data_IF_797536816198
#
_entry.id   IF_797536816198
#
_cell.length_a   1.000
_cell.length_b   1.000
_cell.length_c   1.000
_cell.angle_alpha   90.00
_cell.angle_beta   90.00
_cell.angle_gamma   90.00
#
_symmetry.space_group_name_H-M   'P 1'
#
loop_
_entity.id
_entity.type
_entity.pdbx_description
1 polymer ?
#
# COMPACT_ATOMS: atom_id res chain seq x y z
N UNK A 1 7.05 -23.08 9.71
CA UNK A 1 6.57 -22.20 11.13
C UNK A 1 5.91 -21.17 10.44
N UNK A 2 5.45 -20.55 9.49
CA UNK A 2 4.76 -19.30 8.81
C UNK A 2 3.86 -20.57 7.52
N UNK A 3 3.96 -20.69 6.98
CA UNK A 3 3.31 -21.31 6.06
C UNK A 3 3.55 -22.36 6.39
N UNK A 4 3.56 -23.54 7.24
CA UNK A 4 3.09 -24.78 7.60
C UNK A 4 2.16 -24.74 8.01
N UNK A 5 2.11 -23.53 9.28
CA UNK A 5 0.54 -23.09 10.38
C UNK A 5 -0.25 -22.60 9.34
N UNK A 6 -0.37 -22.19 8.52
CA UNK A 6 -1.57 -21.29 7.51
C UNK A 6 -1.42 -19.97 7.85
N UNK A 7 0.16 -19.39 7.96
CA UNK A 7 0.04 -17.80 8.18
C UNK A 7 0.85 -17.59 6.64
N UNK A 8 -0.09 -16.01 6.03
CA UNK A 8 1.15 -16.14 5.00
C UNK A 8 1.70 -14.68 5.14
N UNK A 9 3.02 -15.19 4.46
CA UNK A 9 4.12 -14.72 4.70
C UNK A 9 5.63 -14.74 4.16
N UNK A 10 6.77 -14.31 4.31
CA UNK A 10 7.97 -14.86 3.54
C UNK A 10 8.55 -15.63 3.91
N UNK A 11 8.28 -16.57 4.99
CA UNK A 11 9.02 -18.06 5.20
C UNK A 11 9.63 -17.76 6.06
N UNK A 12 9.90 -18.42 7.28
CA UNK A 12 11.08 -19.19 8.30
C UNK A 12 11.77 -18.10 8.36
N UNK A 13 12.49 -17.22 7.55
CA UNK A 13 13.61 -16.42 7.57
C UNK A 13 13.37 -15.16 7.57
N UNK A 14 14.80 -14.26 7.61
CA UNK A 14 15.02 -12.50 7.75
C UNK A 14 14.66 -12.40 6.07
N UNK A 15 14.24 -11.24 5.50
CA UNK A 15 14.05 -10.95 4.54
C UNK A 15 15.29 -9.71 4.17
N UNK A 16 16.27 -9.39 3.18
CA UNK A 16 16.93 -8.38 3.12
C UNK A 16 16.52 -8.25 1.33
N UNK A 17 16.52 -6.50 1.16
CA UNK A 17 16.24 -6.68 -0.25
C UNK A 17 17.03 -5.12 -0.72
N UNK A 18 17.62 -5.43 -2.19
CA UNK A 18 18.06 -4.12 -2.90
C UNK A 18 17.55 -4.22 -3.74
N UNK A 19 17.19 -2.91 -4.16
CA UNK A 19 16.63 -2.76 -5.63
C UNK A 19 17.04 -1.21 -6.04
N UNK A 20 17.48 -1.45 -7.74
CA UNK A 20 17.53 -0.26 -8.70
C UNK A 20 16.72 -0.39 -10.03
N UNK A 21 16.25 0.68 -10.40
CA UNK A 21 15.18 0.75 -11.42
C UNK A 21 14.85 2.19 -11.41
N UNK A 22 14.62 2.75 -12.94
CA UNK A 22 14.16 3.77 -13.54
C UNK A 22 13.50 4.47 -13.19
N UNK A 23 12.43 3.70 -11.95
CA UNK A 23 11.24 4.38 -11.38
C UNK A 23 10.17 5.32 -12.08
N UNK A 24 10.14 4.39 -14.23
CA UNK A 24 8.81 4.83 -14.58
C UNK A 24 7.87 3.30 -14.75
N UNK A 25 6.93 3.86 -14.79
CA UNK A 25 5.73 3.28 -15.27
C UNK A 25 5.86 2.03 -16.30
N UNK A 26 5.24 0.82 -16.34
CA UNK A 26 5.60 -0.07 -17.21
C UNK A 26 5.07 0.85 -19.08
N UNK A 27 5.81 0.48 -20.02
CA UNK A 27 5.19 0.55 -21.40
C UNK A 27 5.34 2.04 -22.00
N UNK A 28 6.54 2.83 -21.35
CA UNK A 28 6.73 3.92 -21.75
C UNK A 28 8.51 4.20 -22.53
N UNK A 29 8.58 4.58 -23.58
CA UNK A 29 10.01 5.09 -23.88
C UNK A 29 10.83 5.87 -22.51
N UNK A 30 11.72 4.88 -22.48
CA UNK A 30 12.74 5.47 -21.40
C UNK A 30 13.18 7.10 -21.33
N UNK A 31 12.33 7.66 -20.46
CA UNK A 31 12.82 9.40 -20.34
C UNK A 31 12.95 9.42 -18.89
N UNK A 32 13.52 8.93 -18.29
CA UNK A 32 14.29 9.01 -16.57
C UNK A 32 15.42 8.72 -16.92
N UNK A 33 16.47 9.45 -17.13
CA UNK A 33 18.00 8.99 -16.86
C UNK A 33 18.06 8.66 -15.33
N UNK A 34 17.29 9.09 -14.20
CA UNK A 34 17.90 8.44 -12.56
C UNK A 34 17.16 7.65 -12.45
N UNK A 35 18.10 7.17 -11.47
CA UNK A 35 18.06 5.68 -10.33
C UNK A 35 16.83 6.17 -9.98
N UNK A 36 15.81 5.16 -9.22
CA UNK A 36 15.08 4.83 -8.26
C UNK A 36 16.45 3.75 -7.12
N UNK A 37 16.59 4.03 -5.87
CA UNK A 37 17.33 2.42 -5.00
C UNK A 37 16.31 2.53 -3.90
N UNK A 38 15.88 0.78 -3.59
CA UNK A 38 14.98 0.91 -2.44
C UNK A 38 15.92 -0.09 -1.73
N UNK A 39 15.54 -0.46 -0.50
CA UNK A 39 16.00 -1.19 0.23
C UNK A 39 15.03 -1.83 1.07
N UNK A 40 15.01 -3.27 1.88
CA UNK A 40 13.51 -3.49 3.05
C UNK A 40 14.72 -4.35 3.77
N UNK A 41 14.60 -4.33 4.93
CA UNK A 41 14.79 -5.66 6.30
C UNK A 41 13.72 -6.02 6.66
N UNK A 42 13.18 -7.19 6.76
CA UNK A 42 12.30 -8.17 7.39
C UNK A 42 12.56 -9.02 8.58
N UNK A 43 12.33 -9.06 9.47
CA UNK A 43 13.02 -10.50 10.78
C UNK A 43 11.94 -10.98 11.34
N UNK A 44 11.23 -12.50 10.63
CA UNK A 44 10.56 -12.82 12.02
C UNK A 44 11.25 -13.03 13.40
N UNK A 45 10.82 -12.72 14.49
CA UNK A 45 10.96 -13.21 15.74
C UNK A 45 9.79 -14.31 16.58
N UNK A 46 10.37 -14.95 17.41
CA UNK A 46 9.57 -15.71 18.31
C UNK A 46 9.22 -15.34 19.59
N UNK A 47 8.34 -15.34 20.38
CA UNK A 47 8.07 -14.49 21.56
C UNK A 47 6.93 -15.04 22.09
N UNK A 48 7.64 -16.34 23.15
CA UNK A 48 7.01 -17.12 23.59
C UNK A 48 6.46 -18.14 22.21
N UNK A 49 5.06 -18.41 22.61
CA UNK A 49 4.54 -18.83 21.66
C UNK A 49 4.15 -18.54 20.56
N UNK A 50 4.04 -17.03 20.36
CA UNK A 50 3.68 -16.09 19.29
C UNK A 50 4.73 -15.18 17.92
N UNK A 51 4.45 -15.33 16.81
CA UNK A 51 5.32 -14.90 16.20
C UNK A 51 4.95 -13.23 15.54
N UNK A 52 6.21 -12.43 15.81
CA UNK A 52 6.07 -10.67 15.35
C UNK A 52 7.33 -11.03 13.95
N UNK A 53 6.71 -9.69 13.24
CA UNK A 53 7.67 -9.59 11.80
C UNK A 53 7.61 -8.39 11.95
N UNK A 54 8.47 -7.23 12.83
CA UNK A 54 8.99 -6.00 12.07
C UNK A 54 9.75 -5.92 10.89
N UNK A 55 9.51 -4.76 10.24
CA UNK A 55 10.35 -4.49 8.97
C UNK A 55 10.85 -2.96 8.43
N UNK A 56 11.32 -2.51 7.69
CA UNK A 56 12.01 -1.35 7.68
C UNK A 56 11.89 -1.35 6.09
N UNK A 57 11.30 -0.08 5.43
CA UNK A 57 11.81 -0.21 3.97
C UNK A 57 11.90 1.18 3.88
N UNK A 58 12.69 1.52 2.30
CA UNK A 58 13.09 2.69 2.02
C UNK A 58 13.36 3.05 0.48
N UNK A 59 12.77 3.77 -0.29
CA UNK A 59 13.66 4.20 -1.50
C UNK A 59 13.24 5.84 -1.83
N UNK A 60 14.49 5.92 -2.21
CA UNK A 60 14.54 7.42 -3.01
C UNK A 60 14.93 7.55 -4.30
N UNK A 61 14.36 8.33 -5.51
CA UNK A 61 14.99 8.79 -6.42
C UNK A 61 14.33 10.02 -7.20
N UNK A 62 14.75 10.46 -8.54
CA UNK A 62 13.67 11.59 -8.80
C UNK A 62 13.29 11.03 -9.84
N UNK A 63 11.94 11.26 -9.85
CA UNK A 63 10.34 11.07 -10.89
C UNK A 63 10.48 12.04 -11.97
N UNK A 64 10.30 11.63 -13.31
CA UNK A 64 10.29 12.15 -14.50
C UNK A 64 9.16 12.30 -14.80
N UNK A 65 8.67 13.03 -15.28
CA UNK A 65 7.10 13.51 -15.60
C UNK A 65 7.28 13.19 -17.03
N UNK A 66 6.01 12.49 -17.95
CA UNK A 66 5.60 12.16 -19.20
C UNK A 66 4.28 13.39 -19.28
N UNK A 67 3.25 12.29 -19.70
CA UNK A 67 1.92 12.66 -20.48
C UNK A 67 1.06 12.90 -19.61
N UNK A 68 1.48 12.65 -18.04
CA UNK A 68 0.29 13.00 -16.94
C UNK A 68 0.50 14.62 -16.42
N UNK A 69 1.09 15.09 -17.07
CA UNK A 69 1.07 16.79 -16.74
C UNK A 69 -0.19 17.49 -18.13
N UNK A 70 -1.06 17.94 -17.11
CA UNK A 70 -2.08 18.98 -18.04
C UNK A 70 -1.48 20.01 -18.59
N UNK A 71 -1.93 20.45 -19.83
CA UNK A 71 -1.96 22.17 -20.21
C UNK A 71 -1.67 22.80 -19.33
N UNK A 72 -0.79 23.83 -19.32
CA UNK A 72 -1.36 24.87 -17.97
C UNK A 72 -1.16 24.80 -16.44
N UNK A 73 -0.25 23.19 -16.60
CA UNK A 73 -0.14 22.73 -15.15
C UNK A 73 1.39 23.15 -15.30
N UNK A 74 1.96 23.64 -13.88
CA UNK A 74 3.48 24.34 -14.14
C UNK A 74 4.01 22.89 -12.66
N UNK A 75 5.37 22.72 -13.24
CA UNK A 75 6.13 22.00 -12.47
C UNK A 75 7.47 22.27 -12.89
N UNK A 76 8.40 22.46 -11.26
CA UNK A 76 9.47 22.94 -11.13
C UNK A 76 10.63 22.95 -12.16
N UNK A 77 10.30 21.20 -12.08
CA UNK A 77 11.23 20.32 -12.36
C UNK A 77 11.08 18.70 -13.00
N UNK A 78 10.30 18.85 -14.14
CA UNK A 78 9.57 17.70 -14.82
C UNK A 78 10.51 16.77 -14.70
N UNK A 79 11.73 16.73 -14.70
CA UNK A 79 12.79 16.01 -15.17
C UNK A 79 13.69 15.07 -13.90
N UNK A 80 13.70 15.98 -12.75
CA UNK A 80 14.23 15.99 -11.35
C UNK A 80 13.19 16.31 -10.36
N UNK A 81 12.16 15.57 -10.36
CA UNK A 81 11.19 15.79 -8.83
C UNK A 81 11.64 14.72 -8.31
N UNK A 82 11.85 15.34 -6.89
CA UNK A 82 11.99 14.40 -5.50
C UNK A 82 10.99 13.13 -5.40
N UNK A 83 11.60 12.03 -5.12
CA UNK A 83 10.60 11.06 -4.66
C UNK A 83 11.04 9.89 -4.17
N UNK A 84 11.11 10.49 -2.34
CA UNK A 84 11.78 9.66 -1.54
C UNK A 84 10.52 9.26 -0.21
N UNK A 85 10.52 7.96 0.26
CA UNK A 85 9.84 7.49 1.72
C UNK A 85 10.86 6.27 2.19
N UNK A 86 10.20 6.28 3.12
CA UNK A 86 10.54 5.82 4.59
C UNK A 86 9.47 4.89 4.86
N UNK A 87 9.55 3.58 5.49
CA UNK A 87 8.33 3.18 6.03
C UNK A 87 8.67 2.14 6.97
N UNK A 88 7.87 1.61 7.78
CA UNK A 88 8.24 0.51 8.99
C UNK A 88 6.82 -0.17 8.75
N UNK A 89 7.04 -1.70 8.73
CA UNK A 89 5.91 -2.44 8.70
C UNK A 89 5.99 -3.13 10.27
N UNK A 90 4.87 -3.76 10.66
CA UNK A 90 4.52 -4.81 12.06
C UNK A 90 4.05 -5.86 11.58
N UNK A 91 4.10 -7.08 11.72
CA UNK A 91 3.13 -8.36 12.11
C UNK A 91 3.32 -8.86 13.14
N UNK A 92 1.75 -9.08 13.61
CA UNK A 92 1.85 -10.22 14.16
C UNK A 92 0.77 -11.20 13.76
N UNK A 93 1.54 -12.73 13.68
CA UNK A 93 1.22 -13.72 12.92
C UNK A 93 -0.08 -14.19 13.79
N UNK A 94 -1.25 -14.55 13.20
CA UNK A 94 -2.64 -14.88 13.68
C UNK A 94 -2.60 -16.17 14.94
N UNK A 95 -2.71 -15.76 16.28
CA UNK A 95 -2.62 -17.05 17.22
C UNK A 95 -3.10 -16.70 18.26
N UNK A 96 -4.54 -17.01 18.67
CA UNK A 96 -5.37 -16.77 17.50
C UNK A 96 -5.28 -15.42 16.94
N UNK A 97 -5.29 -14.11 17.57
CA UNK A 97 -5.69 -12.64 16.87
C UNK A 97 -4.12 -12.61 16.01
N UNK A 98 -4.32 -11.62 14.94
CA UNK A 98 -3.04 -11.23 14.21
C UNK A 98 -3.06 -9.53 14.14
N UNK A 99 -2.08 -8.91 13.62
CA UNK A 99 -2.12 -7.43 13.55
C UNK A 99 -1.13 -7.54 12.50
N UNK A 100 -1.85 -6.96 11.27
CA UNK A 100 -0.62 -5.93 10.38
C UNK A 100 -0.63 -4.97 10.17
N UNK A 101 0.32 -4.09 10.19
CA UNK A 101 0.29 -2.02 10.00
C UNK A 101 1.67 -2.28 9.14
N UNK A 102 1.57 -0.91 8.60
CA UNK A 102 2.77 -0.29 7.54
C UNK A 102 2.24 1.14 7.48
N UNK A 103 3.00 1.79 8.11
CA UNK A 103 3.09 3.39 8.15
C UNK A 103 4.46 3.93 6.99
N UNK A 104 4.38 4.81 6.26
CA UNK A 104 4.88 5.30 5.60
C UNK A 104 4.97 6.71 5.57
N UNK A 105 5.96 7.61 5.51
CA UNK A 105 6.18 8.82 5.35
C UNK A 105 7.68 9.35 4.58
N UNK A 106 7.13 10.45 3.84
CA UNK A 106 8.44 10.70 2.84
C UNK A 106 7.72 12.37 2.38
N UNK A 107 8.50 12.50 1.11
CA UNK A 107 8.24 13.52 0.03
C UNK A 107 8.05 13.20 -1.42
N UNK A 108 6.92 13.68 -2.11
CA UNK A 108 7.04 13.54 -3.59
C UNK A 108 6.01 14.45 -4.31
N UNK A 109 5.85 14.13 -5.39
CA UNK A 109 5.26 14.97 -6.26
C UNK A 109 3.68 14.91 -6.20
N UNK A 110 3.09 15.77 -5.33
CA UNK A 110 1.76 16.26 -5.87
C UNK A 110 0.81 17.67 -6.07
N UNK A 111 -0.08 17.60 -6.64
CA UNK A 111 -0.50 18.59 -7.33
C UNK A 111 -1.23 19.47 -6.18
N UNK A 112 -1.03 21.22 -6.36
CA UNK A 112 -1.38 21.93 -5.81
C UNK A 112 -2.26 22.93 -6.59
N UNK A 113 -4.08 22.90 -5.90
CA UNK A 113 -5.06 23.62 -6.51
C UNK A 113 -4.99 25.14 -6.81
N UNK A 114 -4.47 25.48 -5.94
CA UNK A 114 -4.61 27.01 -5.51
C UNK A 114 -2.99 27.62 -6.36
N UNK A 115 -2.27 26.95 -7.12
CA UNK A 115 -1.15 27.51 -7.77
C UNK A 115 -0.81 27.19 -9.17
N UNK A 116 -1.92 25.77 -9.33
CA UNK A 116 -2.13 25.07 -9.99
C UNK A 116 -0.82 24.67 -10.80
N UNK A 117 0.16 23.81 -9.54
CA UNK A 117 1.09 23.47 -10.30
C UNK A 117 1.26 22.25 -9.52
N UNK A 118 2.35 21.58 -9.68
CA UNK A 118 2.73 19.98 -9.09
C UNK A 118 4.17 20.47 -8.22
N UNK A 119 4.08 20.26 -7.06
CA UNK A 119 5.41 20.83 -5.97
C UNK A 119 5.51 18.92 -5.34
N UNK A 120 7.29 19.18 -4.96
CA UNK A 120 7.21 18.35 -3.85
C UNK A 120 6.62 18.78 -2.26
N UNK A 121 5.97 17.88 -2.42
CA UNK A 121 5.07 17.93 -0.72
C UNK A 121 5.08 16.54 0.36
N UNK A 122 5.17 17.02 1.55
CA UNK A 122 5.44 16.01 2.43
C UNK A 122 4.08 15.01 1.91
N UNK A 123 4.15 13.87 2.41
CA UNK A 123 3.08 12.48 2.46
C UNK A 123 3.24 11.72 3.84
N UNK A 124 2.31 11.05 4.16
CA UNK A 124 2.18 10.04 5.14
C UNK A 124 1.01 9.43 4.69
N UNK A 125 1.09 7.91 5.36
CA UNK A 125 -0.28 7.13 5.29
C UNK A 125 0.03 5.63 5.73
N UNK A 126 -0.95 4.91 5.96
CA UNK A 126 -0.82 3.53 6.52
C UNK A 126 -1.77 2.98 6.45
N UNK A 127 -1.74 1.55 7.04
CA UNK A 127 -3.14 0.84 7.36
C UNK A 127 -3.21 0.03 8.49
N UNK A 128 -3.89 -0.41 9.24
CA UNK A 128 -3.55 -1.56 10.00
C UNK A 128 -5.21 -2.28 10.35
N UNK A 129 -4.70 -3.77 9.89
CA UNK A 129 -5.45 -5.02 9.93
C UNK A 129 -5.07 -5.69 11.20
N UNK A 130 -6.51 -5.96 11.66
CA UNK A 130 -6.62 -6.71 12.65
C UNK A 130 -7.35 -7.85 12.24
N UNK A 131 -7.62 -9.21 12.29
CA UNK A 131 -7.48 -10.14 12.27
C UNK A 131 -7.55 -11.25 13.12
N UNK A 132 -8.84 -12.30 13.15
CA UNK A 132 -8.61 -13.55 13.84
C UNK A 132 -8.87 -15.09 13.00
N UNK A 133 -7.71 -16.05 13.52
CA UNK A 133 -7.73 -16.99 12.95
C UNK A 133 -8.76 -18.13 13.75
N UNK A 134 -9.88 -18.12 13.09
CA UNK A 134 -10.81 -19.04 13.64
C UNK A 134 -10.60 -20.50 12.89
N UNK A 135 -10.09 -21.40 13.75
CA UNK A 135 -10.38 -23.03 13.36
C UNK A 135 -11.61 -23.67 13.65
N UNK A 136 -11.93 -24.09 12.58
CA UNK A 136 -13.26 -24.66 12.58
C UNK A 136 -12.90 -26.16 11.90
N UNK A 137 -14.23 -26.68 12.56
CA UNK A 137 -14.56 -28.43 12.05
C UNK A 137 -13.89 -28.91 10.65
N UNK A 138 -13.40 -29.89 10.55
CA UNK A 138 -13.13 -30.13 9.02
C UNK A 138 -11.98 -29.18 8.57
N UNK A 139 -10.82 -28.92 9.69
CA UNK A 139 -9.60 -27.94 8.74
C UNK A 139 -10.20 -26.83 8.32
N UNK A 140 -11.43 -26.07 8.35
CA UNK A 140 -11.74 -25.52 7.67
C UNK A 140 -10.87 -24.21 8.26
N UNK A 141 -10.87 -23.12 8.06
CA UNK A 141 -10.37 -21.83 8.13
C UNK A 141 -11.22 -20.55 8.34
N UNK A 142 -11.46 -19.65 8.87
CA UNK A 142 -12.63 -18.54 8.86
C UNK A 142 -11.76 -17.56 9.68
N UNK A 143 -11.18 -16.31 9.01
CA UNK A 143 -10.54 -15.23 9.22
C UNK A 143 -11.57 -13.96 9.04
N UNK A 144 -12.27 -13.69 9.95
CA UNK A 144 -12.82 -12.52 10.33
C UNK A 144 -11.85 -10.97 10.03
N UNK A 145 -12.26 -10.08 9.94
CA UNK A 145 -10.90 -9.23 9.61
C UNK A 145 -11.50 -7.85 9.67
N UNK A 146 -10.59 -6.34 10.32
CA UNK A 146 -11.44 -5.09 10.16
C UNK A 146 -9.79 -4.49 10.09
N UNK A 147 -9.87 -3.86 8.57
CA UNK A 147 -9.02 -3.00 8.23
C UNK A 147 -9.17 -1.53 8.19
N UNK A 148 -8.28 -0.29 9.06
CA UNK A 148 -8.15 0.90 8.26
C UNK A 148 -6.98 1.43 7.63
N UNK A 149 -7.16 2.01 6.69
CA UNK A 149 -6.55 2.61 5.52
C UNK A 149 -6.00 4.50 5.49
N UNK A 150 -5.29 5.39 5.83
CA UNK A 150 -5.26 6.40 5.57
C UNK A 150 -3.96 6.75 5.17
N UNK A 151 -4.15 7.83 4.27
CA UNK A 151 -3.36 8.34 3.08
C UNK A 151 -3.21 9.65 2.90
N UNK A 152 -2.14 10.24 2.89
CA UNK A 152 -2.10 11.74 2.34
C UNK A 152 -1.05 12.15 1.85
N UNK A 153 -1.15 12.85 0.72
CA UNK A 153 -0.10 12.80 -0.30
C UNK A 153 -0.57 12.80 -2.13
N UNK A 154 0.41 12.79 -2.69
CA UNK A 154 0.68 12.87 -4.28
C UNK A 154 0.41 11.90 -4.67
N UNK A 155 -0.11 11.40 -5.80
CA UNK A 155 0.00 10.31 -6.85
C UNK A 155 0.31 10.46 -8.14
N UNK A 156 2.19 10.45 -8.10
CA UNK A 156 2.63 10.74 -9.14
C UNK A 156 2.35 10.16 -10.72
N UNK A 157 2.28 8.74 -10.49
CA UNK A 157 1.67 8.42 -11.68
C UNK A 157 0.03 8.64 -11.79
N UNK A 158 -0.66 9.29 -11.67
CA UNK A 158 -2.05 9.70 -11.73
C UNK A 158 -1.60 11.17 -12.73
N UNK A 159 -2.99 11.34 -13.04
CA UNK A 159 -2.92 12.73 -14.22
C UNK A 159 -2.48 13.76 -13.25
N UNK A 160 -1.27 14.94 -13.39
CA UNK A 160 -1.10 16.19 -12.40
C UNK A 160 -0.26 15.74 -11.27
N UNK A 161 0.24 14.07 -10.91
CA UNK A 161 0.50 14.08 -9.76
C UNK A 161 -0.45 14.29 -8.53
N UNK A 162 -1.79 13.52 -9.14
CA UNK A 162 -3.13 13.96 -8.09
C UNK A 162 -2.35 14.16 -6.85
N UNK A 163 -3.73 14.82 -5.78
CA UNK A 163 -3.58 15.51 -4.42
C UNK A 163 -4.01 13.73 -4.13
N UNK A 164 -4.28 13.21 -2.62
CA UNK A 164 -4.91 12.68 -2.67
C UNK A 164 -5.12 12.09 -1.02
N UNK A 165 -6.31 12.62 -0.22
CA UNK A 165 -6.43 12.10 0.87
C UNK A 165 -7.47 11.21 0.93
N UNK A 166 -7.19 9.85 1.57
CA UNK A 166 -8.07 8.88 1.76
C UNK A 166 -8.06 8.33 3.22
N UNK A 167 -9.35 7.81 3.38
CA UNK A 167 -9.55 7.30 4.89
C UNK A 167 -11.03 6.36 4.33
N UNK A 168 -9.99 4.63 4.51
CA UNK A 168 -11.18 3.48 4.32
C UNK A 168 -11.45 2.87 5.47
N UNK A 169 -12.48 2.33 5.85
CA UNK A 169 -12.64 1.22 6.52
C UNK A 169 -13.34 -0.13 5.86
N UNK A 170 -12.59 -1.38 6.09
CA UNK A 170 -12.72 -2.28 5.66
C UNK A 170 -13.38 -3.06 6.71
N UNK A 171 -14.48 -3.73 6.29
CA UNK A 171 -14.82 -5.15 7.24
C UNK A 171 -14.97 -5.80 6.66
N UNK A 172 -14.65 -7.56 6.57
CA UNK A 172 -14.51 -8.90 5.90
C UNK A 172 -14.58 -10.08 6.98
N UNK A 173 -14.91 -10.99 5.75
CA UNK A 173 -14.27 -12.46 6.22
C UNK A 173 -13.58 -13.39 4.74
N UNK A 174 -12.41 -13.91 5.33
CA UNK A 174 -11.61 -14.41 4.27
C UNK A 174 -12.45 -16.33 4.99
N UNK A 175 -12.74 -16.84 4.13
CA UNK A 175 -13.24 -18.36 4.43
C UNK A 175 -12.51 -19.23 3.94
N UNK A 176 -11.70 -20.12 4.20
CA UNK A 176 -10.95 -21.64 3.45
C UNK A 176 -11.78 -22.62 3.88
N UNK A 177 -12.45 -23.48 3.24
CA UNK A 177 -13.42 -24.49 3.51
C UNK A 177 -12.05 -25.62 3.29
N UNK A 178 -11.41 -25.19 2.00
CA UNK A 178 -10.14 -26.44 1.95
C UNK A 178 -9.01 -25.73 1.64
N UNK A 179 -7.53 -25.96 1.35
CA UNK A 179 -6.04 -25.22 1.20
C UNK A 179 -6.17 -24.98 -0.45
N UNK A 180 -7.26 -25.33 -1.18
CA UNK A 180 -7.06 -24.96 -2.54
C UNK A 180 -8.14 -23.83 -2.81
N UNK A 181 -9.35 -23.78 -1.82
CA UNK A 181 -9.97 -22.61 -2.02
C UNK A 181 -9.83 -21.43 -0.93
N UNK A 182 -10.66 -20.69 -1.49
CA UNK A 182 -10.53 -19.26 -0.50
C UNK A 182 -11.72 -18.34 -1.11
N UNK A 183 -12.91 -18.11 -0.10
CA UNK A 183 -13.48 -16.84 -0.32
C UNK A 183 -13.78 -15.64 0.51
N UNK A 184 -13.55 -14.68 -0.17
CA UNK A 184 -13.43 -13.61 0.80
C UNK A 184 -14.91 -12.54 0.54
N UNK A 185 -15.51 -12.21 1.21
CA UNK A 185 -16.40 -11.01 1.58
C UNK A 185 -15.63 -9.75 2.62
N UNK A 186 -15.73 -8.48 1.71
CA UNK A 186 -15.69 -7.12 2.59
C UNK A 186 -16.27 -6.07 1.95
N UNK A 187 -16.98 -5.39 3.28
CA UNK A 187 -17.72 -4.42 3.37
C UNK A 187 -16.99 -3.46 3.27
N UNK A 188 -16.18 -2.18 2.34
CA UNK A 188 -15.63 -0.79 2.53
C UNK A 188 -17.14 0.23 2.63
N UNK A 189 -15.90 1.05 3.83
CA UNK A 189 -16.42 2.91 3.55
C UNK A 189 -15.46 3.48 3.18
N UNK A 190 -15.54 3.87 2.21
CA UNK A 190 -14.56 4.87 1.53
C UNK A 190 -14.66 6.33 1.73
N UNK A 191 -14.15 6.86 1.78
CA UNK A 191 -14.14 8.73 2.00
C UNK A 191 -13.08 9.55 1.31
N UNK A 192 -13.14 9.93 0.36
CA UNK A 192 -11.60 10.15 -0.19
C UNK A 192 -11.83 11.47 -0.88
N UNK A 193 -10.89 12.59 -0.63
CA UNK A 193 -10.56 13.08 -1.65
C UNK A 193 -9.47 13.61 -2.61
N UNK A 194 -9.84 13.82 -3.88
CA UNK A 194 -8.43 13.33 -4.87
C UNK A 194 -8.46 14.85 -5.78
N UNK A 195 -7.44 15.98 -6.07
CA UNK A 195 -7.74 16.37 -6.71
C UNK A 195 -6.97 17.05 -7.56
N UNK A 196 -7.03 17.41 -8.90
CA UNK A 196 -6.36 17.54 -10.24
C UNK A 196 -6.49 18.87 -10.91
N UNK A 197 -6.02 19.07 -12.01
CA UNK A 197 -6.60 20.21 -12.41
C UNK A 197 -7.77 20.41 -12.99
N UNK A 198 -8.05 18.97 -13.41
CA UNK A 198 -9.96 19.38 -14.12
C UNK A 198 -10.96 18.99 -12.33
N UNK A 199 -10.27 18.62 -11.59
CA UNK A 199 -11.26 18.19 -10.41
C UNK A 199 -10.68 19.32 -9.53
N UNK A 200 -10.45 20.49 -9.56
CA UNK A 200 -9.81 21.13 -8.13
C UNK A 200 -10.20 20.35 -6.80
N UNK A 201 -11.71 20.07 -6.30
CA UNK A 201 -12.55 20.38 -5.26
C UNK A 201 -13.40 19.40 -5.28
N UNK A 202 -12.53 17.89 -5.07
CA UNK A 202 -13.68 16.95 -5.29
C UNK A 202 -13.52 15.62 -4.49
N UNK A 203 -14.45 15.46 -3.41
CA UNK A 203 -14.15 14.79 -2.02
C UNK A 203 -15.31 13.82 -2.76
N UNK A 204 -15.22 12.15 -3.01
CA UNK A 204 -16.43 11.53 -2.69
C UNK A 204 -16.17 10.53 -1.82
N UNK A 205 -17.49 9.63 -1.17
CA UNK A 205 -17.69 9.27 -0.09
C UNK A 205 -18.94 7.71 -1.09
N UNK A 206 -18.38 6.80 -0.44
CA UNK A 206 -19.45 5.69 -0.93
C UNK A 206 -18.73 4.52 -0.10
N UNK A 207 -19.72 3.43 -0.44
CA UNK A 207 -19.77 2.19 0.31
C UNK A 207 -19.90 1.13 -0.80
N UNK A 208 -19.16 0.06 -1.07
CA UNK A 208 -19.01 -1.16 -1.99
C UNK A 208 -19.45 -2.80 -0.71
N UNK A 209 -19.53 -3.73 -1.37
CA UNK A 209 -19.51 -4.71 -1.10
C UNK A 209 -18.43 -5.57 -2.22
N UNK A 210 -17.39 -6.21 -1.82
CA UNK A 210 -16.48 -6.70 -2.99
C UNK A 210 -16.39 -8.54 -2.35
N UNK A 211 -17.15 -9.40 -3.33
CA UNK A 211 -16.93 -10.79 -2.71
C UNK A 211 -15.64 -11.52 -4.07
N UNK A 212 -14.63 -11.97 -3.54
CA UNK A 212 -13.77 -12.84 -4.78
C UNK A 212 -13.88 -14.22 -3.98
N UNK A 213 -13.12 -14.84 -5.28
CA UNK A 213 -13.45 -16.41 -4.70
C UNK A 213 -11.61 -16.61 -5.72
N UNK A 214 -11.08 -17.16 -4.35
CA UNK A 214 -9.48 -17.49 -5.30
C UNK A 214 -9.21 -19.08 -5.29
N UNK A 215 -8.80 -19.38 -6.78
CA UNK A 215 -8.71 -20.99 -6.31
C UNK A 215 -6.82 -21.21 -6.38
N UNK A 216 -5.73 -21.99 -5.69
CA UNK A 216 -4.98 -22.02 -5.55
C UNK A 216 -4.51 -23.63 -6.11
N UNK A 217 -3.35 -23.94 -6.77
CA UNK A 217 -3.17 -25.29 -7.44
C UNK A 217 -1.71 -25.53 -7.01
#
# INVERSE_FOLDING_TARGET
>A
MLIKDGYKGSGDYGVFAFGVYNGQTANKSEANKNLHVVTRVSYPFMIGNQIIEPGLQAYTGKWAFGSEISSGVSVKDKQYTLDQRVAASFILYPKPFGVQAEYNLGNGPRYNKVTNSVEVSNLQGGYLTLNYKWDLPKNQLLYPFAKFQYYDGGKKFEKDARSYTVRDYELGIEWQPYKAFELTATWVIADRTFEDSVLKDNRQQGNLLRLQVQFNF
#
